data_IF_675239849447
#
_entry.id   IF_675239849447
#
_cell.length_a   1.000
_cell.length_b   1.000
_cell.length_c   1.000
_cell.angle_alpha   90.00
_cell.angle_beta   90.00
_cell.angle_gamma   90.00
#
_symmetry.space_group_name_H-M   'P 1'
#
loop_
_entity.id
_entity.type
_entity.pdbx_description
1 polymer ?
#
# COMPACT_ATOMS: atom_id res chain seq x y z
N UNK A 1 29.03 -41.97 -37.41
CA UNK A 1 28.17 -42.81 -37.81
C UNK A 1 26.78 -41.97 -38.76
N UNK A 2 27.00 -41.76 -39.91
CA UNK A 2 25.87 -41.37 -40.99
C UNK A 2 25.24 -42.43 -41.74
N UNK A 3 24.07 -42.04 -42.28
CA UNK A 3 23.90 -42.42 -43.42
C UNK A 3 22.32 -42.78 -43.13
N UNK A 4 21.47 -42.00 -43.82
CA UNK A 4 19.89 -42.19 -44.51
C UNK A 4 19.37 -43.19 -45.28
N UNK A 5 17.92 -43.53 -44.67
CA UNK A 5 17.51 -44.35 -46.10
C UNK A 5 16.08 -44.21 -46.08
N UNK A 6 15.06 -43.59 -46.53
CA UNK A 6 13.69 -43.92 -46.33
C UNK A 6 13.16 -45.00 -46.87
N UNK A 7 11.70 -45.05 -46.45
CA UNK A 7 10.88 -46.52 -46.96
C UNK A 7 10.25 -46.15 -48.54
N UNK A 8 10.34 -48.10 -49.06
CA UNK A 8 9.01 -47.70 -50.26
C UNK A 8 8.02 -48.68 -50.43
N UNK A 9 7.45 -49.04 -50.94
CA UNK A 9 5.82 -48.85 -51.02
C UNK A 9 4.99 -49.99 -51.23
N UNK A 10 4.02 -50.43 -51.00
CA UNK A 10 3.13 -50.90 -51.81
C UNK A 10 2.23 -52.17 -51.33
N UNK A 11 1.19 -52.54 -50.68
CA UNK A 11 -0.28 -52.62 -51.84
C UNK A 11 -0.47 -53.97 -52.07
N UNK A 12 -1.55 -54.85 -52.21
CA UNK A 12 -2.42 -54.42 -51.92
C UNK A 12 -3.77 -55.69 -51.29
N UNK A 13 -4.63 -55.64 -50.72
CA UNK A 13 -5.96 -56.54 -51.17
C UNK A 13 -6.26 -57.79 -50.33
N UNK A 14 -7.58 -58.55 -50.00
CA UNK A 14 -8.22 -58.62 -50.22
C UNK A 14 -9.00 -59.20 -49.18
N UNK A 15 -10.59 -58.66 -49.25
CA UNK A 15 -11.88 -58.75 -48.52
C UNK A 15 -12.09 -60.63 -48.37
N UNK A 16 -13.33 -60.16 -46.97
CA UNK A 16 -14.61 -60.80 -46.90
C UNK A 16 -15.13 -60.56 -45.10
N UNK A 17 -16.54 -60.31 -45.14
CA UNK A 17 -17.31 -60.05 -43.88
C UNK A 17 -17.66 -60.36 -42.98
N UNK A 18 -17.74 -60.87 -42.24
CA UNK A 18 -18.51 -61.44 -41.13
C UNK A 18 -19.25 -60.57 -40.26
N UNK A 19 -20.92 -61.03 -40.35
CA UNK A 19 -21.84 -60.14 -39.69
C UNK A 19 -21.90 -60.61 -38.04
N UNK A 20 -21.83 -60.51 -37.24
CA UNK A 20 -22.28 -60.77 -35.82
C UNK A 20 -23.25 -58.81 -35.47
N UNK A 21 -24.53 -59.15 -34.66
CA UNK A 21 -25.26 -58.03 -34.18
C UNK A 21 -24.99 -58.04 -33.01
N UNK A 22 -25.22 -57.20 -32.29
CA UNK A 22 -25.18 -56.75 -30.34
C UNK A 22 -24.47 -55.77 -30.33
N UNK A 23 -25.60 -54.78 -29.75
CA UNK A 23 -25.16 -53.85 -29.09
C UNK A 23 -24.99 -52.50 -29.43
N UNK A 24 -25.92 -51.76 -30.12
CA UNK A 24 -25.96 -50.06 -30.20
C UNK A 24 -26.98 -49.86 -29.93
N UNK A 25 -26.97 -49.68 -28.13
CA UNK A 25 -27.72 -48.59 -27.55
C UNK A 25 -27.04 -48.63 -26.02
N UNK A 26 -25.86 -48.98 -25.76
CA UNK A 26 -25.56 -48.41 -24.52
C UNK A 26 -23.41 -47.32 -24.62
N UNK A 27 -23.49 -46.67 -26.25
CA UNK A 27 -22.52 -45.97 -25.82
C UNK A 27 -22.70 -44.71 -25.90
N UNK A 28 -24.15 -44.14 -25.96
CA UNK A 28 -24.42 -42.84 -26.11
C UNK A 28 -24.99 -41.99 -24.53
N UNK A 29 -25.53 -42.42 -23.38
CA UNK A 29 -25.44 -42.17 -22.31
C UNK A 29 -23.61 -41.90 -21.71
N UNK A 30 -23.00 -43.01 -21.93
CA UNK A 30 -21.85 -43.41 -21.18
C UNK A 30 -20.61 -42.19 -21.78
N UNK A 31 -21.00 -41.97 -23.23
CA UNK A 31 -20.07 -40.88 -24.01
C UNK A 31 -20.64 -39.73 -23.84
N UNK A 32 -21.38 -39.09 -23.46
CA UNK A 32 -22.16 -37.80 -22.69
C UNK A 32 -21.59 -37.40 -21.58
N UNK A 33 -22.14 -38.53 -20.46
CA UNK A 33 -21.01 -37.97 -19.18
C UNK A 33 -20.03 -38.05 -19.30
N UNK A 34 -19.16 -39.01 -20.01
CA UNK A 34 -17.42 -38.71 -20.24
C UNK A 34 -17.45 -37.22 -20.82
N UNK A 35 -18.46 -36.80 -21.51
CA UNK A 35 -18.27 -35.68 -22.32
C UNK A 35 -18.29 -34.67 -21.20
N UNK A 36 -19.37 -34.86 -20.75
CA UNK A 36 -19.66 -33.81 -19.16
C UNK A 36 -18.95 -33.76 -18.54
N UNK A 37 -18.38 -34.88 -17.94
CA UNK A 37 -17.33 -34.81 -17.01
C UNK A 37 -15.63 -33.70 -17.10
N UNK A 38 -15.48 -34.52 -18.70
CA UNK A 38 -14.60 -33.59 -19.12
C UNK A 38 -14.87 -32.00 -20.01
N UNK A 39 -15.90 -32.05 -20.26
CA UNK A 39 -16.10 -30.14 -19.86
C UNK A 39 -16.33 -29.71 -18.93
N UNK A 40 -16.70 -30.33 -17.61
CA UNK A 40 -16.77 -29.88 -15.97
C UNK A 40 -15.57 -29.75 -15.91
N UNK A 41 -14.47 -30.18 -16.38
CA UNK A 41 -12.87 -30.30 -16.01
C UNK A 41 -11.72 -28.72 -16.78
N UNK A 42 -12.78 -28.37 -18.17
CA UNK A 42 -12.59 -27.99 -19.03
C UNK A 42 -13.44 -26.44 -18.93
N UNK A 43 -14.40 -26.29 -18.11
CA UNK A 43 -15.36 -25.44 -18.07
C UNK A 43 -14.90 -24.93 -16.74
N UNK A 44 -13.65 -24.69 -16.43
CA UNK A 44 -13.02 -23.42 -15.46
C UNK A 44 -13.52 -21.93 -16.35
N UNK A 45 -14.76 -21.57 -15.84
CA UNK A 45 -14.71 -20.04 -16.51
C UNK A 45 -13.37 -18.94 -16.31
N UNK A 46 -12.72 -19.30 -17.16
CA UNK A 46 -11.73 -18.42 -17.75
C UNK A 46 -12.44 -17.28 -18.35
N UNK A 47 -13.51 -16.29 -17.35
CA UNK A 47 -14.07 -15.16 -17.53
C UNK A 47 -14.03 -14.60 -16.19
N UNK A 48 -13.68 -13.71 -16.28
CA UNK A 48 -14.21 -12.07 -15.48
C UNK A 48 -13.84 -12.02 -14.04
N UNK A 49 -13.11 -12.52 -13.37
CA UNK A 49 -12.35 -11.45 -12.22
C UNK A 49 -11.49 -11.93 -12.23
N UNK A 50 -10.17 -11.22 -13.06
CA UNK A 50 -9.01 -10.66 -12.37
C UNK A 50 -9.82 -10.27 -10.95
N UNK A 51 -9.93 -10.99 -9.76
CA UNK A 51 -9.33 -10.73 -8.59
C UNK A 51 -8.22 -9.72 -8.59
N UNK A 52 -8.07 -8.58 -8.87
CA UNK A 52 -6.99 -7.86 -8.12
C UNK A 52 -7.07 -8.22 -6.80
N UNK A 53 -6.43 -8.50 -6.12
CA UNK A 53 -5.71 -8.74 -4.92
C UNK A 53 -6.44 -8.39 -4.06
N UNK A 54 -7.81 -8.37 -3.10
CA UNK A 54 -8.39 -7.12 -2.98
C UNK A 54 -7.84 -6.65 -1.48
N UNK A 55 -6.93 -5.22 -1.82
CA UNK A 55 -6.06 -4.55 -1.15
C UNK A 55 -6.98 -4.29 -0.07
N UNK A 56 -7.34 -4.52 1.03
CA UNK A 56 -8.02 -4.71 2.53
C UNK A 56 -7.19 -4.35 3.13
N UNK A 57 -7.26 -3.14 4.46
CA UNK A 57 -6.46 -3.27 5.09
C UNK A 57 -7.21 -4.18 6.68
N UNK A 58 -6.05 -4.73 6.78
CA UNK A 58 -5.78 -5.52 7.90
C UNK A 58 -6.01 -5.02 9.34
N UNK A 59 -5.73 -5.45 9.79
CA UNK A 59 -5.23 -5.59 11.47
C UNK A 59 -6.91 -5.73 12.77
N UNK A 60 -6.84 -5.14 13.89
CA UNK A 60 -5.64 -3.83 14.10
C UNK A 60 -4.17 -5.12 14.63
N UNK A 61 -3.16 -4.36 14.26
CA UNK A 61 -1.78 -4.72 14.51
C UNK A 61 -1.22 -3.59 15.67
N UNK A 62 0.02 -4.53 17.00
CA UNK A 62 0.20 -3.37 17.36
C UNK A 62 1.94 -3.20 17.32
N UNK A 63 2.44 -1.79 17.64
CA UNK A 63 3.65 -1.45 17.09
C UNK A 63 4.38 -0.75 18.38
N UNK A 64 5.46 -1.54 19.22
CA UNK A 64 5.75 -0.62 20.10
C UNK A 64 6.90 0.19 19.14
N UNK A 65 7.01 1.33 19.17
CA UNK A 65 7.67 2.93 19.26
C UNK A 65 8.50 3.29 20.24
N UNK A 66 8.65 3.03 21.16
CA UNK A 66 9.34 3.50 22.00
C UNK A 66 10.95 3.07 22.06
N UNK A 67 11.55 3.97 22.44
CA UNK A 67 13.33 3.53 22.58
C UNK A 67 13.30 2.67 23.31
N UNK A 68 14.31 2.00 24.06
CA UNK A 68 14.64 1.13 24.75
C UNK A 68 14.68 1.87 26.54
N UNK A 69 14.82 3.45 26.22
CA UNK A 69 15.26 3.84 27.46
C UNK A 69 13.79 4.50 27.89
N UNK A 70 12.91 4.39 26.98
CA UNK A 70 11.36 5.20 27.05
C UNK A 70 11.70 7.04 26.45
N UNK A 71 10.72 7.68 26.06
CA UNK A 71 10.85 8.99 25.98
C UNK A 71 11.28 10.06 27.78
N UNK A 72 11.86 10.86 27.58
CA UNK A 72 12.16 11.55 28.34
C UNK A 72 11.41 12.96 28.25
N UNK A 73 11.13 13.79 28.15
CA UNK A 73 10.75 15.42 28.41
C UNK A 73 10.20 16.02 29.05
N UNK A 74 10.87 17.32 29.26
CA UNK A 74 9.82 18.57 30.38
C UNK A 74 8.85 18.85 29.68
N UNK A 75 7.69 19.11 30.85
CA UNK A 75 6.87 19.62 30.68
C UNK A 75 6.49 20.84 30.19
N UNK A 76 5.49 21.74 30.23
CA UNK A 76 5.23 23.42 29.92
C UNK A 76 4.75 23.68 31.07
N UNK A 77 4.55 24.94 31.71
CA UNK A 77 4.25 25.30 32.78
C UNK A 77 5.06 26.26 33.75
N UNK A 78 4.78 27.29 34.93
CA UNK A 78 4.82 27.56 35.57
C UNK A 78 5.03 27.32 37.02
N UNK A 79 6.18 27.19 37.12
CA UNK A 79 6.63 26.21 38.56
C UNK A 79 7.27 25.23 38.52
N UNK A 80 8.82 25.02 39.02
CA UNK A 80 9.37 23.66 39.10
C UNK A 80 9.68 23.08 37.76
N UNK A 81 10.94 22.18 37.90
CA UNK A 81 11.21 21.26 36.59
C UNK A 81 10.57 20.02 36.45
N UNK A 82 9.16 19.97 36.07
CA UNK A 82 8.44 18.77 35.31
C UNK A 82 8.84 18.19 34.51
N UNK A 83 9.16 16.89 34.09
CA UNK A 83 9.35 15.99 33.53
C UNK A 83 8.06 14.61 33.66
N UNK A 84 8.35 14.78 31.88
CA UNK A 84 7.21 13.09 31.66
C UNK A 84 8.15 11.89 31.36
N UNK A 85 8.18 10.80 31.86
CA UNK A 85 9.09 9.34 31.06
C UNK A 85 7.45 9.02 30.72
N UNK A 86 7.51 8.49 28.98
CA UNK A 86 6.59 7.95 28.31
C UNK A 86 6.99 6.61 27.34
N UNK A 87 6.44 5.48 27.37
CA UNK A 87 6.21 4.45 26.75
C UNK A 87 5.08 4.39 26.10
N UNK A 88 5.04 4.20 24.77
CA UNK A 88 4.02 4.14 23.68
C UNK A 88 3.95 2.94 23.23
N UNK A 89 3.05 2.05 23.01
CA UNK A 89 2.27 1.18 21.78
C UNK A 89 1.39 2.00 21.02
N UNK A 90 1.68 1.40 19.73
CA UNK A 90 0.16 2.02 18.83
C UNK A 90 -0.31 0.89 17.82
N UNK A 91 -1.49 0.87 17.83
CA UNK A 91 -2.19 0.12 17.41
C UNK A 91 -2.60 0.94 16.04
N UNK A 92 -2.30 -0.08 15.08
CA UNK A 92 -2.74 0.59 13.99
C UNK A 92 -3.65 -0.74 12.59
N UNK A 93 -3.83 0.04 11.50
CA UNK A 93 -4.80 -0.56 10.72
C UNK A 93 -3.73 -0.25 9.17
N UNK A 94 -3.66 -1.51 8.32
CA UNK A 94 -2.58 -1.96 7.52
C UNK A 94 -2.74 -2.72 6.71
N UNK A 95 -2.29 -2.55 5.08
CA UNK A 95 -2.31 -3.15 4.16
C UNK A 95 -1.43 -4.43 4.87
N UNK A 96 -0.66 -4.88 5.41
CA UNK A 96 0.43 -5.60 5.87
C UNK A 96 1.20 -5.51 7.31
N UNK A 97 1.35 -6.16 8.40
CA UNK A 97 1.73 -6.38 9.45
C UNK A 97 3.16 -5.74 9.38
N UNK A 98 3.89 -6.15 8.25
CA UNK A 98 5.14 -6.46 8.00
C UNK A 98 5.59 -4.90 7.67
N UNK A 99 4.85 -3.81 6.89
CA UNK A 99 5.24 -2.76 6.56
C UNK A 99 5.37 -1.83 7.91
N UNK A 100 4.65 -2.05 8.98
CA UNK A 100 4.84 -1.07 10.18
C UNK A 100 5.64 -1.71 10.76
N UNK A 101 6.17 -3.04 11.25
CA UNK A 101 7.32 -3.10 11.64
C UNK A 101 8.85 -2.76 11.02
N UNK A 102 8.73 -2.67 10.22
CA UNK A 102 10.28 -2.43 9.28
C UNK A 102 9.85 -1.30 9.66
N UNK A 103 8.91 -0.07 8.97
CA UNK A 103 9.30 1.09 9.55
C UNK A 103 9.32 1.79 10.63
N UNK A 104 9.31 1.08 11.64
CA UNK A 104 9.55 1.10 13.20
C UNK A 104 10.52 0.98 13.62
N UNK A 105 11.84 -0.06 12.80
CA UNK A 105 13.18 -0.58 13.13
C UNK A 105 13.85 0.82 12.10
N UNK A 106 13.78 1.19 11.29
CA UNK A 106 14.32 2.19 10.15
C UNK A 106 14.74 3.10 11.42
N UNK A 107 16.40 3.63 10.97
CA UNK A 107 16.66 4.67 12.13
C UNK A 107 16.48 6.09 11.63
N UNK A 108 15.96 6.43 10.57
CA UNK A 108 15.87 7.77 10.39
C UNK A 108 13.60 7.72 10.71
N UNK A 109 13.30 6.62 10.33
CA UNK A 109 11.69 7.15 11.19
C UNK A 109 12.34 7.28 13.12
N UNK A 110 12.45 6.56 13.16
CA UNK A 110 12.79 6.54 14.71
C UNK A 110 12.81 7.88 15.48
N UNK A 111 13.96 8.35 14.46
CA UNK A 111 14.21 10.01 14.52
C UNK A 111 13.42 10.88 14.73
N UNK A 112 12.46 10.56 13.41
CA UNK A 112 11.11 11.33 13.60
C UNK A 112 10.08 11.18 14.69
N UNK A 113 10.08 9.59 14.90
CA UNK A 113 9.24 9.52 15.86
C UNK A 113 9.22 9.87 16.92
N UNK A 114 10.55 9.87 17.35
CA UNK A 114 11.50 10.62 18.35
C UNK A 114 11.15 11.74 18.71
N UNK A 115 10.84 12.33 17.35
CA UNK A 115 11.38 13.97 17.34
C UNK A 115 9.11 14.62 17.85
N UNK A 116 8.23 14.35 16.86
CA UNK A 116 7.07 13.68 17.03
C UNK A 116 6.69 14.04 18.55
N UNK A 117 6.70 13.19 18.93
CA UNK A 117 6.57 12.85 20.36
C UNK A 117 7.09 13.50 21.50
N UNK A 118 8.19 13.79 21.61
CA UNK A 118 9.08 14.89 22.00
C UNK A 118 7.69 16.61 21.87
N UNK A 119 7.61 16.32 20.86
CA UNK A 119 7.14 18.03 20.32
C UNK A 119 5.90 18.09 20.80
N UNK A 120 5.02 16.99 21.27
CA UNK A 120 3.76 16.82 21.59
C UNK A 120 3.79 16.93 22.61
N UNK A 121 4.62 16.10 23.35
CA UNK A 121 4.86 16.11 24.73
C UNK A 121 5.05 17.23 25.34
N UNK A 122 5.99 17.81 25.10
CA UNK A 122 6.70 19.46 25.68
C UNK A 122 5.59 20.21 25.60
N UNK A 123 4.97 20.55 25.46
CA UNK A 123 3.24 21.09 24.68
C UNK A 123 2.50 21.24 26.32
N UNK A 124 2.97 19.67 26.90
CA UNK A 124 1.85 19.54 27.87
C UNK A 124 2.45 19.67 28.93
N UNK A 125 0.93 20.16 30.20
CA UNK A 125 1.45 20.64 31.23
C UNK A 125 1.17 19.66 32.56
N UNK A 126 1.74 19.30 33.44
CA UNK A 126 1.06 18.38 34.85
C UNK A 126 -0.04 18.21 34.93
N UNK A 127 -0.31 19.22 34.91
CA UNK A 127 -2.18 19.47 35.52
C UNK A 127 -2.83 18.64 34.50
N UNK A 128 -2.51 18.82 33.01
CA UNK A 128 -3.52 18.12 32.16
C UNK A 128 -3.05 16.75 31.63
N UNK A 129 -1.93 16.18 32.26
CA UNK A 129 -1.63 14.96 31.99
C UNK A 129 -1.87 14.29 33.06
N UNK A 130 -1.92 14.68 34.22
CA UNK A 130 -2.94 14.10 35.72
C UNK A 130 -4.47 13.84 35.80
N UNK A 131 -5.03 14.66 34.93
CA UNK A 131 -7.07 13.97 34.54
C UNK A 131 -6.82 13.46 33.20
N UNK A 132 -7.92 12.48 33.69
CA UNK A 132 -8.41 11.56 32.11
C UNK A 132 -8.66 12.34 31.19
N UNK A 133 -9.31 13.28 30.97
CA UNK A 133 -10.01 13.95 29.84
C UNK A 133 -8.61 14.71 29.12
N UNK A 134 -7.63 15.01 29.92
CA UNK A 134 -6.65 15.31 29.41
C UNK A 134 -5.12 14.50 29.00
N UNK A 135 -5.55 13.41 29.27
CA UNK A 135 -4.81 12.21 28.81
C UNK A 135 -5.36 11.50 27.64
N UNK A 136 -6.59 11.69 27.42
CA UNK A 136 -7.96 11.06 26.42
C UNK A 136 -7.08 12.28 24.89
N UNK A 137 -7.22 13.68 25.23
CA UNK A 137 -6.70 14.99 24.56
C UNK A 137 -5.61 14.22 24.08
N UNK A 138 -4.05 14.02 25.13
CA UNK A 138 -2.64 13.93 24.56
C UNK A 138 -2.56 12.95 23.86
N UNK A 139 -3.36 11.59 23.92
CA UNK A 139 -3.44 10.30 23.23
C UNK A 139 -3.62 10.57 21.91
N UNK A 140 -4.75 11.35 21.46
CA UNK A 140 -5.39 11.42 20.07
C UNK A 140 -4.49 12.76 19.27
N UNK A 141 -3.82 13.82 20.29
CA UNK A 141 -3.04 14.93 19.67
C UNK A 141 -1.55 13.68 19.31
N UNK A 142 -1.21 12.95 20.04
CA UNK A 142 0.56 11.93 19.81
C UNK A 142 -0.13 11.19 18.62
N UNK A 143 -1.58 10.59 18.42
CA UNK A 143 -2.06 9.59 17.24
C UNK A 143 -1.90 10.83 15.82
N UNK A 144 -2.62 11.80 16.33
CA UNK A 144 -2.39 12.60 15.11
C UNK A 144 -1.34 13.01 14.77
N UNK A 145 -0.14 13.07 15.83
CA UNK A 145 1.05 13.71 15.34
C UNK A 145 2.27 12.71 15.02
N UNK A 146 1.79 11.02 14.93
CA UNK A 146 2.78 10.01 15.01
C UNK A 146 2.13 9.26 13.03
N UNK A 147 0.76 9.75 12.94
CA UNK A 147 0.11 8.86 11.85
C UNK A 147 0.85 9.51 10.72
N UNK A 148 1.14 10.38 10.27
CA UNK A 148 2.14 10.77 9.08
C UNK A 148 3.56 10.45 8.84
N UNK A 149 4.24 10.42 10.20
CA UNK A 149 5.37 9.15 10.30
C UNK A 149 5.17 7.75 10.07
N UNK A 150 4.49 7.35 10.99
CA UNK A 150 4.41 5.86 10.57
C UNK A 150 3.38 5.35 9.06
N UNK A 151 2.55 6.41 8.42
CA UNK A 151 2.10 5.90 7.32
C UNK A 151 2.32 7.60 6.42
N UNK A 152 3.22 7.41 5.78
CA UNK A 152 3.51 9.12 5.10
C UNK A 152 2.88 8.35 3.51
N UNK A 153 2.57 9.32 3.05
CA UNK A 153 2.33 9.44 2.02
C UNK A 153 3.13 8.86 0.79
N UNK A 154 2.64 7.75 0.30
CA UNK A 154 3.02 7.27 -0.78
C UNK A 154 3.09 7.84 -2.40
N UNK A 155 3.98 7.38 -2.95
CA UNK A 155 3.98 8.20 -4.53
C UNK A 155 4.11 6.88 -5.65
N UNK A 156 3.41 6.09 -6.28
CA UNK A 156 3.50 4.74 -6.99
C UNK A 156 4.20 3.85 -6.26
N UNK A 157 5.36 3.94 -5.30
CA UNK A 157 6.36 3.05 -5.10
C UNK A 157 5.72 2.46 -3.69
N UNK A 158 5.60 1.19 -3.55
CA UNK A 158 4.66 0.78 -2.53
C UNK A 158 5.70 0.28 -1.47
N UNK A 159 7.01 -0.04 -1.93
CA UNK A 159 7.72 0.02 -1.13
C UNK A 159 8.84 0.34 -0.09
N UNK A 160 8.64 2.08 -0.94
CA UNK A 160 9.72 2.79 -0.13
C UNK A 160 9.12 4.12 -0.43
N UNK A 161 8.57 5.13 0.50
CA UNK A 161 7.72 6.15 0.55
C UNK A 161 8.76 7.67 -0.22
N UNK A 162 10.15 6.75 -0.14
CA UNK A 162 10.83 8.12 -0.75
C UNK A 162 11.41 7.65 -2.51
N UNK A 163 10.97 6.69 -2.49
CA UNK A 163 11.27 6.03 -3.89
C UNK A 163 10.21 6.83 -5.44
N UNK A 164 11.11 6.31 -6.00
CA UNK A 164 10.44 7.15 -7.81
C UNK A 164 9.73 5.72 -7.82
N UNK A 165 8.17 6.08 -8.60
CA UNK A 165 7.39 5.03 -9.65
C UNK A 165 8.36 5.13 -10.59
N UNK A 166 8.87 3.47 -11.11
CA UNK A 166 9.87 3.35 -12.18
C UNK A 166 9.46 3.57 -13.68
N UNK A 167 8.08 3.13 -13.45
CA UNK A 167 7.50 3.03 -15.04
C UNK A 167 7.38 4.54 -15.21
N UNK A 168 7.08 5.60 -14.50
CA UNK A 168 6.97 7.05 -14.70
C UNK A 168 8.45 8.12 -14.45
N UNK A 169 8.84 7.47 -13.94
CA UNK A 169 9.66 8.62 -13.24
C UNK A 169 9.24 9.71 -12.37
N UNK A 170 8.40 9.82 -11.56
CA UNK A 170 7.11 10.62 -10.78
C UNK A 170 8.14 10.08 -9.55
N UNK A 171 8.20 11.11 -8.35
CA UNK A 171 8.99 11.19 -7.39
C UNK A 171 8.22 11.50 -6.06
N UNK A 172 8.19 11.03 -4.65
CA UNK A 172 7.92 12.55 -3.76
C UNK A 172 8.23 13.67 -3.75
N UNK A 173 7.67 14.75 -3.77
CA UNK A 173 8.24 16.23 -3.82
C UNK A 173 9.09 16.37 -2.55
N UNK A 174 10.02 17.00 -2.47
CA UNK A 174 11.02 17.85 -1.04
C UNK A 174 9.85 18.05 -0.13
N UNK A 175 8.94 18.96 -0.17
CA UNK A 175 8.22 18.67 1.11
C UNK A 175 6.63 17.62 1.17
N UNK A 176 6.94 16.21 0.79
CA UNK A 176 6.21 15.55 0.82
C UNK A 176 5.54 14.95 2.32
N UNK A 177 6.10 15.24 2.88
CA UNK A 177 5.79 15.24 4.75
C UNK A 177 5.12 16.51 5.11
N UNK A 178 4.70 17.41 4.10
CA UNK A 178 3.39 18.35 3.97
C UNK A 178 2.60 18.13 3.68
N UNK A 179 2.56 16.74 2.55
CA UNK A 179 0.90 15.91 2.10
C UNK A 179 -0.13 16.34 2.83
N UNK A 180 -1.24 16.74 2.48
CA UNK A 180 -2.09 16.72 3.59
C UNK A 180 -3.42 15.49 2.90
N UNK A 181 -3.07 14.84 1.44
CA UNK A 181 -3.81 13.31 1.51
C UNK A 181 -3.24 12.32 2.79
N UNK A 182 -4.45 11.68 2.79
CA UNK A 182 -4.41 10.53 3.98
C UNK A 182 -5.30 9.35 3.37
N UNK A 183 -5.85 9.66 2.29
CA UNK A 183 -6.57 8.10 1.93
C UNK A 183 -5.38 6.93 1.43
N UNK A 184 -6.54 5.80 1.30
CA UNK A 184 -5.30 4.42 1.15
C UNK A 184 -4.89 4.82 -0.27
N UNK A 185 -3.54 4.10 -0.30
CA UNK A 185 -2.82 3.53 -1.70
C UNK A 185 -3.33 3.27 -2.41
N UNK A 186 -4.67 2.55 -2.57
CA UNK A 186 -4.58 1.89 -3.43
C UNK A 186 -6.66 2.16 -4.09
N UNK A 187 -6.57 3.51 -3.29
CA UNK A 187 -7.83 4.21 -3.35
C UNK A 187 -7.99 5.90 -4.46
N UNK A 188 -6.59 5.77 -4.51
CA UNK A 188 -6.47 7.37 -4.97
C UNK A 188 -5.20 7.05 -5.94
N UNK A 189 -5.09 8.02 -7.13
CA UNK A 189 -3.88 8.42 -8.43
C UNK A 189 -3.96 9.58 -8.43
N UNK A 190 -2.43 9.80 -9.47
CA UNK A 190 -2.28 11.06 -10.11
C UNK A 190 -2.15 10.44 -11.24
N UNK A 191 -3.10 11.46 -12.18
CA UNK A 191 -3.20 11.23 -13.77
C UNK A 191 -1.83 12.05 -14.30
N UNK A 192 -1.22 11.56 -14.94
CA UNK A 192 0.38 12.35 -15.47
C UNK A 192 -0.51 11.93 -17.39
N UNK A 193 0.00 13.26 -17.77
CA UNK A 193 -0.18 13.34 -19.56
C UNK A 193 1.01 14.33 -19.66
N UNK A 194 2.66 13.59 -19.67
CA UNK A 194 3.84 14.31 -19.73
C UNK A 194 3.93 14.83 -21.13
N UNK A 195 3.19 14.73 -22.30
CA UNK A 195 3.12 15.23 -23.50
C UNK A 195 2.72 16.53 -23.32
N UNK A 196 1.63 16.74 -22.68
CA UNK A 196 0.83 18.36 -22.67
C UNK A 196 1.04 18.72 -20.86
N UNK A 197 2.36 18.10 -20.38
CA UNK A 197 2.92 18.88 -19.34
C UNK A 197 1.76 18.63 -17.95
N UNK A 198 0.86 17.85 -18.15
CA UNK A 198 -0.31 17.80 -16.93
C UNK A 198 -0.10 17.01 -16.10
N UNK A 199 -0.52 17.38 -14.38
CA UNK A 199 -0.73 16.22 -13.32
C UNK A 199 -2.42 16.74 -12.83
N UNK A 200 -2.88 15.84 -12.47
CA UNK A 200 -4.21 15.70 -11.95
C UNK A 200 -4.19 14.70 -10.80
N UNK A 201 -4.75 14.87 -9.52
CA UNK A 201 -5.26 14.41 -8.80
C UNK A 201 -6.44 13.68 -8.07
N UNK A 202 -6.88 12.17 -8.77
CA UNK A 202 -8.01 12.23 -8.83
C UNK A 202 -8.86 13.34 -9.84
N UNK A 203 -10.12 13.53 -8.86
CA UNK A 203 -11.29 14.55 -9.70
C UNK A 203 -10.76 15.78 -9.48
N UNK A 204 -9.18 16.33 -9.10
CA UNK A 204 -8.62 17.71 -8.84
C UNK A 204 -8.62 18.04 -10.53
N UNK A 205 -8.59 19.76 -9.99
CA UNK A 205 -8.04 20.61 -10.98
C UNK A 205 -6.64 20.00 -11.85
N UNK A 206 -6.59 19.89 -13.19
CA UNK A 206 -5.28 19.87 -13.88
C UNK A 206 -4.15 20.75 -13.62
N UNK A 207 -3.27 20.55 -12.78
CA UNK A 207 -1.56 21.35 -12.64
C UNK A 207 -0.98 21.28 -14.22
N UNK A 208 -0.17 22.28 -14.63
CA UNK A 208 0.35 22.41 -15.74
C UNK A 208 1.71 22.15 -15.13
N UNK A 209 2.93 21.41 -15.71
CA UNK A 209 4.70 21.83 -15.20
C UNK A 209 5.31 22.13 -16.21
N UNK A 210 6.37 22.63 -15.80
CA UNK A 210 7.71 22.67 -16.94
C UNK A 210 8.41 21.38 -17.18
N UNK A 211 8.64 20.45 -16.01
CA UNK A 211 9.83 19.69 -15.96
C UNK A 211 10.66 19.58 -14.93
N UNK A 212 10.98 20.35 -14.42
CA UNK A 212 11.88 21.05 -13.61
C UNK A 212 11.51 21.12 -11.94
N UNK A 213 10.66 21.27 -11.77
CA UNK A 213 9.69 21.10 -10.58
C UNK A 213 10.16 19.82 -9.50
N UNK A 214 10.85 19.99 -8.75
CA UNK A 214 10.94 19.10 -7.62
C UNK A 214 10.08 19.22 -6.15
N UNK A 215 9.19 19.92 -6.27
CA UNK A 215 8.21 20.16 -5.36
C UNK A 215 6.82 20.90 -5.74
N UNK A 216 6.16 20.12 -6.59
CA UNK A 216 4.88 20.86 -7.26
C UNK A 216 3.59 19.73 -6.15
N UNK A 217 3.16 21.22 -6.14
CA UNK A 217 1.65 20.83 -4.87
C UNK A 217 0.90 20.17 -6.15
N UNK A 218 -0.22 19.14 -5.76
CA UNK A 218 -1.25 18.84 -7.12
C UNK A 218 -2.29 18.46 -5.57
N UNK A 219 -3.56 18.78 -6.38
CA UNK A 219 -4.54 18.90 -5.21
C UNK A 219 -5.81 17.83 -5.55
N UNK A 220 -6.40 17.32 -5.04
CA UNK A 220 -8.07 17.26 -5.20
C UNK A 220 -9.40 17.75 -5.25
N UNK A 221 -10.62 17.69 -5.36
CA UNK A 221 -11.76 18.71 -5.24
C UNK A 221 -11.77 19.09 -4.19
N UNK A 222 -11.13 18.21 -3.19
CA UNK A 222 -11.48 18.83 -1.42
C UNK A 222 -10.23 19.84 -0.79
N UNK A 223 -8.95 20.15 -1.89
CA UNK A 223 -7.98 20.38 -1.21
C UNK A 223 -6.98 19.71 -0.83
N UNK A 224 -7.03 18.23 -0.56
CA UNK A 224 -6.14 17.63 -0.23
C UNK A 224 -5.01 16.99 -1.00
N UNK A 225 -3.80 17.51 -0.87
CA UNK A 225 -3.03 17.37 -1.54
C UNK A 225 -1.77 16.49 -1.20
N UNK A 226 -0.73 16.37 -2.30
CA UNK A 226 0.73 15.92 -2.52
C UNK A 226 1.68 16.64 -3.00
N UNK A 227 2.46 16.43 -1.83
CA UNK A 227 4.04 17.26 -3.05
C UNK A 227 4.99 16.41 -4.13
N UNK A 228 4.96 16.60 -5.13
CA UNK A 228 5.50 15.61 -6.21
C UNK A 228 6.85 16.20 -6.89
N UNK A 229 8.21 15.53 -7.32
CA UNK A 229 8.72 15.91 -7.97
C UNK A 229 9.13 15.48 -9.42
N UNK A 230 8.70 16.34 -10.32
CA UNK A 230 8.75 16.45 -11.39
C UNK A 230 9.49 16.25 -12.46
N UNK A 231 10.55 16.56 -11.86
CA UNK A 231 12.24 16.56 -12.89
C UNK A 231 12.67 15.20 -12.98
N UNK A 232 12.14 14.29 -13.03
CA UNK A 232 12.93 12.92 -13.25
C UNK A 232 11.67 12.51 -14.46
N UNK A 233 10.68 12.73 -14.58
CA UNK A 233 9.55 12.23 -15.77
C UNK A 233 9.90 11.59 -16.92
N UNK A 234 9.27 10.48 -17.48
CA UNK A 234 9.75 10.14 -18.92
C UNK A 234 8.98 10.66 -19.85
N UNK A 235 9.80 11.43 -20.60
CA UNK A 235 9.18 12.11 -21.83
C UNK A 235 8.17 11.70 -22.36
N UNK A 236 7.51 10.68 -22.37
CA UNK A 236 6.38 10.30 -23.04
C UNK A 236 4.86 9.22 -22.09
N UNK A 237 5.55 9.88 -21.01
CA UNK A 237 4.57 8.88 -19.94
C UNK A 237 3.18 9.61 -19.95
N UNK A 238 2.34 8.56 -20.23
CA UNK A 238 0.78 9.13 -20.38
C UNK A 238 0.26 7.44 -19.27
N UNK A 239 -0.34 7.84 -17.94
CA UNK A 239 -0.90 6.99 -17.16
C UNK A 239 -1.70 7.31 -16.02
N UNK A 240 -1.57 6.03 -14.65
CA UNK A 240 -2.11 6.29 -13.85
C UNK A 240 -1.12 6.21 -12.46
N UNK A 241 -0.71 7.18 -11.59
CA UNK A 241 0.35 6.33 -10.77
C UNK A 241 -0.29 6.41 -8.95
N UNK A 242 -0.36 5.41 -8.47
CA UNK A 242 -1.37 5.31 -7.60
C UNK A 242 -0.56 6.34 -6.15
N UNK A 243 -1.44 6.58 -5.71
CA UNK A 243 -0.67 7.19 -3.98
C UNK A 243 -1.56 7.29 -3.05
N UNK A 244 -1.15 7.40 -1.79
CA UNK A 244 -1.93 7.20 -0.50
C UNK A 244 -0.67 7.09 0.75
N UNK A 245 -1.90 6.46 1.85
CA UNK A 245 -0.80 5.94 2.94
C UNK A 245 -1.43 4.16 2.91
N UNK A 246 -0.40 3.30 3.91
CA UNK A 246 -0.45 2.04 3.37
C UNK A 246 -1.31 1.12 5.10
N UNK A 247 -1.45 2.50 5.24
CA UNK A 247 -2.52 2.13 6.77
C UNK A 247 -3.03 3.11 7.25
N UNK A 248 -3.33 3.33 8.76
CA UNK A 248 -3.52 4.25 9.61
C UNK A 248 -3.11 4.35 10.75
N UNK A 249 -2.94 5.08 11.77
CA UNK A 249 -3.09 4.75 13.63
C UNK A 249 -4.37 5.00 13.58
N UNK A 250 -4.78 3.46 14.37
CA UNK A 250 -6.27 3.44 15.15
C UNK A 250 -6.20 4.29 16.70
N UNK A 251 -5.43 3.99 17.31
CA UNK A 251 -5.03 4.25 18.62
C UNK A 251 -3.58 4.34 18.96
N UNK A 252 -3.18 5.20 20.62
CA UNK A 252 -2.12 4.85 21.28
C UNK A 252 -1.96 4.79 22.64
N UNK A 253 -1.48 3.77 22.80
CA UNK A 253 -1.60 3.18 24.45
C UNK A 253 -0.48 4.12 25.12
N UNK A 254 -0.37 4.17 26.22
CA UNK A 254 0.49 3.92 27.44
C UNK A 254 0.80 3.17 28.07
N UNK A 255 2.18 2.18 27.74
CA UNK A 255 2.96 1.53 28.29
C UNK A 255 3.61 2.00 29.96
N UNK A 256 3.70 3.11 29.75
CA UNK A 256 4.35 3.62 31.14
C UNK A 256 4.00 5.54 31.03
N UNK A 257 3.54 6.15 31.60
CA UNK A 257 3.06 7.56 31.52
C UNK A 257 3.37 8.07 32.94
N UNK A 258 4.45 8.54 33.36
CA UNK A 258 5.48 9.10 34.57
C UNK A 258 5.71 10.50 34.74
N UNK A 259 4.72 11.70 35.53
CA UNK A 259 4.96 12.73 35.80
C UNK A 259 5.38 12.93 36.61
N UNK A 260 6.64 13.56 36.99
CA UNK A 260 7.35 13.94 38.29
C UNK A 260 7.62 15.40 38.09
#
# INVERSE_FOLDING_TARGET
EDGAAAPEAAAAASAKPAKKKGVFLGGGIVGLIGLAWALSLVAVPSGGAHHEPSHRIAGPFMADISPTAGFQVNLAGDGGKHYLSLKLNVEVDAFEEAYVTARARQPLYQAKLTDAVLHTSSQKTKGELDNTVGREVFRDELRVALDPVLFPVHVGDEHAPEGGHAESGLRPGRSSARSTMRGLFFEHELHLDVARKLVRLDDGEEVSFQGDETDLFVSDARGKGVYVDVSGLHDDFLGRVPLGTFGRVRNVYFNTLLTQ
#
